data_IF_317438668725
#
_entry.id   IF_317438668725
#
_cell.length_a   1.000
_cell.length_b   1.000
_cell.length_c   1.000
_cell.angle_alpha   90.00
_cell.angle_beta   90.00
_cell.angle_gamma   90.00
#
_symmetry.space_group_name_H-M   'P 1'
#
loop_
_entity.id
_entity.type
_entity.pdbx_description
1 polymer ?
#
# COMPACT_ATOMS: atom_id res chain seq x y z
N UNK A 1 31.30 -10.79 8.44
CA UNK A 1 30.13 -9.61 7.62
C UNK A 1 29.08 -9.41 7.52
N UNK A 2 29.48 -7.65 8.03
CA UNK A 2 27.92 -7.26 8.38
C UNK A 2 27.36 -6.09 7.31
N UNK A 3 26.52 -6.98 6.35
CA UNK A 3 25.96 -5.20 5.55
C UNK A 3 24.87 -4.98 6.09
N UNK A 4 24.33 -4.50 6.99
CA UNK A 4 23.13 -3.82 7.37
C UNK A 4 22.87 -3.17 6.59
N UNK A 5 22.38 -2.77 5.16
CA UNK A 5 22.34 -1.47 4.97
C UNK A 5 20.62 -1.31 4.90
N UNK A 6 20.26 -0.78 6.31
CA UNK A 6 19.13 -0.49 5.96
C UNK A 6 18.64 0.83 5.42
N UNK A 7 18.31 1.20 4.29
CA UNK A 7 18.15 2.18 3.66
C UNK A 7 16.70 1.78 3.60
N UNK A 8 15.58 2.13 4.62
CA UNK A 8 14.42 2.14 4.39
C UNK A 8 14.43 3.52 3.09
N UNK A 9 14.28 2.96 2.34
CA UNK A 9 14.11 3.81 0.79
C UNK A 9 12.38 4.17 0.57
N UNK A 10 12.33 5.52 1.11
CA UNK A 10 11.38 6.14 1.12
C UNK A 10 10.52 5.99 -0.16
N UNK A 11 9.42 5.65 -0.28
CA UNK A 11 8.72 5.41 -1.25
C UNK A 11 8.87 6.80 -2.29
N UNK A 12 8.35 6.35 -3.64
CA UNK A 12 8.54 7.24 -4.30
C UNK A 12 7.39 8.23 -4.78
N UNK A 13 7.04 9.35 -4.90
CA UNK A 13 5.38 9.97 -5.34
C UNK A 13 4.66 8.98 -5.47
N UNK A 14 4.63 8.83 -6.25
CA UNK A 14 3.56 7.57 -7.06
C UNK A 14 3.38 6.06 -5.97
N UNK A 15 4.39 6.22 -5.36
CA UNK A 15 3.91 5.00 -4.46
C UNK A 15 3.40 5.53 -2.72
N UNK A 16 3.67 6.57 -2.66
CA UNK A 16 3.47 7.41 -1.37
C UNK A 16 1.27 7.98 -1.26
N UNK A 17 1.84 8.53 -2.77
CA UNK A 17 0.20 8.66 -3.18
C UNK A 17 -0.61 7.23 -3.23
N UNK A 18 -0.37 6.03 -3.60
CA UNK A 18 -0.91 4.86 -3.81
C UNK A 18 -1.36 4.76 -2.13
N UNK A 19 0.17 3.93 -1.10
CA UNK A 19 -0.21 3.98 -0.04
C UNK A 19 -1.40 5.26 0.73
N UNK A 20 -1.22 6.67 0.46
CA UNK A 20 -1.99 7.15 1.29
C UNK A 20 -3.35 7.13 0.56
N UNK A 21 -3.38 6.68 -0.72
CA UNK A 21 -5.35 6.21 -0.97
C UNK A 21 -5.49 4.80 -0.39
N UNK A 22 -4.97 3.94 -0.36
CA UNK A 22 -5.41 2.83 0.52
C UNK A 22 -5.51 3.10 1.85
N UNK A 23 -4.78 3.74 2.36
CA UNK A 23 -5.08 4.06 4.22
C UNK A 23 -6.22 4.67 4.21
N UNK A 24 -6.69 5.86 3.30
CA UNK A 24 -7.44 6.52 3.04
C UNK A 24 -8.68 5.78 2.96
N UNK A 25 -8.98 5.06 2.21
CA UNK A 25 -10.10 3.87 1.51
C UNK A 25 -10.52 3.00 2.71
N UNK A 26 -9.46 2.66 3.79
CA UNK A 26 -9.73 2.18 4.76
C UNK A 26 -10.12 2.54 5.90
N UNK A 27 -9.21 3.77 6.39
CA UNK A 27 -10.42 4.63 6.78
C UNK A 27 -11.74 4.87 7.07
N UNK A 28 -12.39 4.80 5.98
CA UNK A 28 -13.64 5.13 5.40
C UNK A 28 -14.38 4.07 6.00
N UNK A 29 -15.56 4.36 6.90
CA UNK A 29 -16.43 2.95 7.77
C UNK A 29 -17.17 2.94 6.55
N UNK A 30 -17.72 3.67 5.36
CA UNK A 30 -18.49 2.59 4.59
C UNK A 30 -17.84 1.81 3.52
N UNK A 31 -16.51 1.55 3.61
CA UNK A 31 -15.89 0.04 3.06
C UNK A 31 -15.68 -1.11 3.61
N UNK A 32 -16.50 -1.08 5.02
CA UNK A 32 -15.59 -2.38 5.49
C UNK A 32 -15.02 -3.22 5.85
N UNK A 33 -13.52 -2.14 6.00
CA UNK A 33 -12.40 -2.54 5.96
C UNK A 33 -11.84 -3.04 4.80
N UNK A 34 -12.33 -3.00 4.16
CA UNK A 34 -12.28 -3.68 2.54
C UNK A 34 -11.34 -2.67 2.21
N UNK A 35 -9.98 -3.14 0.88
CA UNK A 35 -9.11 -2.37 0.82
C UNK A 35 -9.80 -2.46 -0.94
N UNK A 36 -9.22 -1.47 -1.50
CA UNK A 36 -9.50 -0.62 -2.91
C UNK A 36 -9.14 -1.53 -3.69
N UNK A 37 -9.31 -1.76 -4.67
CA UNK A 37 -9.25 -2.57 -6.16
C UNK A 37 -8.06 -1.52 -6.72
N UNK A 38 -7.07 -2.31 -7.77
CA UNK A 38 -6.03 -1.34 -8.24
C UNK A 38 -7.01 -0.04 -9.45
N UNK A 39 -7.67 -0.44 -9.84
CA UNK A 39 -8.94 0.45 -10.73
C UNK A 39 -9.30 1.67 -10.07
N UNK A 40 -9.92 1.49 -8.70
CA UNK A 40 -10.29 2.34 -7.50
C UNK A 40 -9.33 3.39 -7.59
N UNK A 41 -7.87 2.52 -6.87
CA UNK A 41 -6.68 3.33 -6.76
C UNK A 41 -6.62 4.39 -8.04
N UNK A 42 -6.09 3.82 -9.56
CA UNK A 42 -6.27 4.09 -10.48
C UNK A 42 -6.91 5.49 -10.96
N UNK A 43 -8.09 5.07 -10.64
CA UNK A 43 -9.36 6.33 -10.78
C UNK A 43 -9.29 7.45 -9.97
N UNK A 44 -8.94 7.23 -8.30
CA UNK A 44 -8.96 8.19 -7.09
C UNK A 44 -7.53 9.45 -7.82
N UNK A 45 -6.68 8.41 -8.08
CA UNK A 45 -5.78 9.07 -8.51
C UNK A 45 -5.10 9.61 -9.65
N UNK A 46 -5.95 9.71 -11.06
CA UNK A 46 -6.02 9.77 -12.20
C UNK A 46 -4.79 8.87 -12.77
N UNK A 47 -4.28 8.17 -12.42
CA UNK A 47 -3.30 7.03 -12.96
C UNK A 47 -3.77 5.98 -14.10
N UNK A 48 -3.07 5.30 -14.91
CA UNK A 48 -3.41 4.23 -15.26
C UNK A 48 -3.32 2.59 -14.51
N UNK A 49 -3.86 2.00 -14.03
CA UNK A 49 -4.55 0.68 -13.60
C UNK A 49 -2.84 0.38 -13.68
N UNK A 50 -2.14 0.00 -14.74
CA UNK A 50 -0.61 -0.67 -15.21
C UNK A 50 0.30 0.37 -13.98
N UNK A 51 0.13 1.59 -13.72
CA UNK A 51 1.54 2.45 -12.98
C UNK A 51 1.18 2.20 -11.43
N UNK A 52 -0.43 1.96 -11.32
CA UNK A 52 -0.69 1.68 -10.14
C UNK A 52 -0.33 0.38 -9.55
N UNK A 53 -0.41 -0.72 -10.57
CA UNK A 53 -0.14 -2.06 -9.91
C UNK A 53 1.53 -2.16 -9.70
N UNK A 54 2.24 -1.59 -10.71
CA UNK A 54 3.52 -1.52 -10.44
C UNK A 54 4.37 -0.90 -9.09
N UNK A 55 3.30 0.29 -8.74
CA UNK A 55 3.49 0.73 -7.33
C UNK A 55 3.28 -0.07 -6.20
N UNK A 56 2.08 -0.62 -6.20
CA UNK A 56 1.57 -1.70 -5.46
C UNK A 56 2.64 -3.01 -5.46
N UNK A 57 2.93 -3.79 -6.06
CA UNK A 57 4.56 -4.32 -6.22
C UNK A 57 5.52 -4.04 -5.21
N UNK A 58 5.52 -2.41 -5.58
CA UNK A 58 6.61 -2.26 -5.01
C UNK A 58 6.97 -1.94 -3.25
N UNK A 59 5.08 -1.62 -3.44
CA UNK A 59 5.15 -1.13 -1.94
C UNK A 59 5.01 -2.60 -1.09
N UNK A 60 4.46 -4.08 -1.60
CA UNK A 60 4.51 -5.00 -1.23
C UNK A 60 6.08 -5.87 -0.82
N UNK A 61 6.50 -5.07 -1.40
CA UNK A 61 8.27 -5.82 -1.76
C UNK A 61 9.27 -4.73 -0.40
N UNK A 62 8.68 -3.87 -0.16
CA UNK A 62 8.97 -3.22 0.75
C UNK A 62 8.19 -3.43 2.12
N UNK A 63 6.80 -4.31 2.37
CA UNK A 63 6.71 -4.96 3.13
C UNK A 63 5.19 -3.65 3.79
N UNK A 64 5.13 -2.55 2.98
CA UNK A 64 4.73 -1.89 3.52
C UNK A 64 2.97 -2.03 3.23
N UNK A 65 2.78 -3.33 2.35
CA UNK A 65 1.16 -3.65 2.17
C UNK A 65 1.62 -5.43 1.56
N UNK A 66 0.27 -6.14 1.85
CA UNK A 66 0.06 -7.37 1.24
C UNK A 66 -0.71 -7.62 0.17
N UNK A 67 -0.53 -8.63 -1.03
CA UNK A 67 -1.17 -8.73 -1.80
C UNK A 67 -1.41 -10.47 -1.80
N UNK A 68 -2.44 -10.77 -1.61
CA UNK A 68 -2.95 -12.27 -1.60
C UNK A 68 -2.82 -12.87 -3.07
N UNK A 69 -3.02 -14.69 -2.75
CA UNK A 69 -2.96 -14.71 -4.28
C UNK A 69 -3.62 -14.35 -5.01
N UNK A 70 -4.96 -14.39 -4.73
CA UNK A 70 -5.77 -13.72 -6.10
C UNK A 70 -5.82 -12.24 -5.99
N UNK A 71 -4.12 -11.86 -6.40
CA UNK A 71 -4.40 -10.17 -6.31
C UNK A 71 -4.76 -9.22 -5.60
N UNK A 72 -5.36 -9.45 -4.99
CA UNK A 72 -6.11 -8.35 -3.94
C UNK A 72 -5.26 -7.51 -2.74
N UNK A 73 -5.21 -6.50 -2.35
CA UNK A 73 -4.81 -5.90 -1.51
C UNK A 73 -5.29 -6.59 -0.35
N UNK A 74 -3.91 -7.02 0.92
CA UNK A 74 -4.62 -7.42 2.02
C UNK A 74 -3.60 -6.80 3.21
N UNK A 75 -4.27 -6.05 4.29
CA UNK A 75 -3.20 -5.96 5.19
C UNK A 75 -2.52 -6.77 6.39
N UNK A 76 -1.56 -7.30 6.55
CA UNK A 76 -1.58 -8.33 7.92
C UNK A 76 -1.65 -7.94 9.20
N UNK A 77 -2.76 -8.04 9.95
CA UNK A 77 -3.31 -8.07 11.24
C UNK A 77 -4.01 -7.53 11.48
N UNK A 78 -4.72 -7.21 10.32
CA UNK A 78 -6.42 -6.55 10.90
C UNK A 78 -6.09 -5.16 11.08
N UNK A 79 -5.40 -4.40 11.68
CA UNK A 79 -4.92 -3.51 12.19
C UNK A 79 -3.65 -2.55 10.84
N UNK A 80 -4.59 -1.53 10.58
CA UNK A 80 -2.70 -0.80 9.58
C UNK A 80 -1.76 0.11 11.04
N UNK A 81 -1.13 -0.86 11.38
CA UNK A 81 0.28 -0.79 12.56
C UNK A 81 0.94 0.47 11.51
N UNK A 82 1.70 1.59 10.90
CA UNK A 82 2.47 2.34 10.29
C UNK A 82 3.82 1.51 11.64
N UNK A 83 4.77 1.27 10.20
CA UNK A 83 6.06 0.57 11.05
C UNK A 83 6.52 1.28 12.13
N UNK A 84 6.01 2.38 12.42
CA UNK A 84 6.81 3.46 13.37
C UNK A 84 5.76 3.64 14.88
N UNK A 85 4.40 2.92 14.72
CA UNK A 85 3.97 2.64 16.25
C UNK A 85 3.69 3.68 16.99
N UNK A 86 2.58 4.67 17.03
CA UNK A 86 2.33 5.79 17.86
C UNK A 86 0.76 5.13 17.23
N UNK A 87 -0.02 4.73 18.51
CA UNK A 87 -1.72 4.45 19.22
C UNK A 87 -2.37 5.84 19.29
#
# INVERSE_FOLDING_TARGET
MSRTDTRRSTPSPTQDEVLQFIEAYKADSRNDGNSPTYREIAHGLGKSTQTIYGACLRLAAKGLIVINARGKIVLQGGKYLRPDGES
#
